data_IF_352980099760
#
_entry.id   IF_352980099760
#
_cell.length_a   1.000
_cell.length_b   1.000
_cell.length_c   1.000
_cell.angle_alpha   90.00
_cell.angle_beta   90.00
_cell.angle_gamma   90.00
#
_symmetry.space_group_name_H-M   'P 1'
#
loop_
_entity.id
_entity.type
_entity.pdbx_description
1 polymer ?
#
# COMPACT_ATOMS: atom_id res chain seq x y z
N UNK A 1 34.36 -52.93 9.38
CA UNK A 1 36.19 -53.02 9.58
C UNK A 1 35.75 -54.23 8.68
N UNK A 2 37.14 -53.98 7.53
CA UNK A 2 37.33 -55.35 6.28
C UNK A 2 36.19 -55.34 5.44
N UNK A 3 36.63 -56.21 4.37
CA UNK A 3 36.54 -56.14 2.95
C UNK A 3 37.01 -57.69 2.20
N UNK A 4 36.24 -58.13 1.13
CA UNK A 4 37.02 -58.55 0.31
C UNK A 4 36.10 -60.30 -0.18
N UNK A 5 35.36 -60.37 -1.29
CA UNK A 5 35.51 -61.35 -2.56
C UNK A 5 35.43 -62.64 -2.45
N UNK A 6 34.73 -63.43 -3.03
CA UNK A 6 33.87 -62.96 -4.03
C UNK A 6 33.10 -64.59 -5.06
N UNK A 7 33.37 -65.32 -5.30
CA UNK A 7 32.88 -65.79 -6.82
C UNK A 7 32.03 -67.29 -7.19
N UNK A 8 31.08 -67.21 -8.46
CA UNK A 8 30.90 -67.97 -9.30
C UNK A 8 30.25 -69.58 -9.23
N UNK A 9 30.05 -70.12 -9.84
CA UNK A 9 29.42 -69.69 -11.36
C UNK A 9 28.25 -69.87 -11.61
N UNK A 10 27.45 -70.21 -12.73
CA UNK A 10 27.94 -71.09 -14.28
C UNK A 10 26.65 -71.15 -15.82
N UNK A 11 26.98 -71.36 -16.32
CA UNK A 11 25.99 -71.09 -18.23
C UNK A 11 25.10 -71.73 -18.15
N UNK A 12 23.97 -71.62 -19.18
CA UNK A 12 24.38 -71.02 -20.78
C UNK A 12 24.11 -71.42 -22.04
N UNK A 13 23.10 -70.94 -22.60
CA UNK A 13 22.74 -71.21 -24.11
C UNK A 13 22.23 -70.30 -24.70
N UNK A 14 22.35 -69.20 -25.65
CA UNK A 14 22.76 -69.74 -27.26
C UNK A 14 21.70 -70.54 -27.71
N UNK A 15 21.09 -70.09 -29.17
CA UNK A 15 21.40 -68.91 -30.43
C UNK A 15 20.47 -68.92 -31.55
N UNK A 16 20.31 -67.96 -31.94
CA UNK A 16 21.13 -66.63 -32.86
C UNK A 16 19.54 -65.61 -33.25
N UNK A 17 20.40 -64.84 -33.88
CA UNK A 17 19.53 -64.12 -35.28
C UNK A 17 18.48 -63.24 -35.05
N UNK A 18 18.38 -61.67 -35.51
CA UNK A 18 19.16 -61.36 -36.45
C UNK A 18 19.13 -59.74 -36.84
N UNK A 19 19.82 -59.16 -37.90
CA UNK A 19 19.71 -57.90 -38.53
C UNK A 19 18.91 -56.52 -37.48
N UNK A 20 19.38 -55.85 -36.90
CA UNK A 20 19.00 -54.20 -37.28
C UNK A 20 20.31 -53.38 -37.84
N UNK A 21 20.12 -52.44 -38.31
CA UNK A 21 20.72 -51.04 -38.88
C UNK A 21 21.12 -49.84 -38.26
N UNK A 22 22.27 -49.44 -37.91
CA UNK A 22 22.57 -48.34 -37.06
C UNK A 22 23.49 -47.26 -37.33
N UNK A 23 23.60 -46.04 -36.73
CA UNK A 23 24.43 -44.96 -37.34
C UNK A 23 25.00 -44.15 -36.32
N UNK A 24 26.56 -43.80 -36.15
CA UNK A 24 26.94 -43.36 -34.85
C UNK A 24 27.81 -42.10 -35.67
N UNK A 25 27.95 -41.32 -34.43
CA UNK A 25 28.66 -40.30 -33.87
C UNK A 25 28.95 -38.62 -35.04
N UNK A 26 29.78 -37.99 -34.03
CA UNK A 26 30.52 -36.77 -34.15
C UNK A 26 30.14 -35.22 -34.39
N UNK A 27 30.33 -34.67 -33.74
CA UNK A 27 30.26 -33.06 -33.85
C UNK A 27 31.63 -32.66 -34.39
N UNK A 28 31.43 -31.44 -35.39
CA UNK A 28 32.42 -30.59 -35.34
C UNK A 28 31.63 -29.15 -35.28
N UNK A 29 32.85 -28.07 -35.97
CA UNK A 29 32.31 -26.33 -35.76
C UNK A 29 32.72 -25.50 -36.53
N UNK A 30 31.85 -24.25 -36.56
CA UNK A 30 32.01 -23.38 -37.40
C UNK A 30 31.97 -22.64 -38.78
N UNK A 31 31.12 -22.18 -38.97
CA UNK A 31 31.43 -20.85 -40.21
C UNK A 31 30.81 -19.63 -40.09
N UNK A 32 31.38 -18.51 -40.54
CA UNK A 32 30.87 -17.05 -40.48
C UNK A 32 31.31 -16.52 -41.85
N UNK A 33 31.16 -14.88 -42.36
CA UNK A 33 29.98 -14.39 -42.21
C UNK A 33 29.46 -14.41 -43.37
N UNK A 34 28.56 -13.16 -43.49
CA UNK A 34 28.70 -12.05 -44.07
C UNK A 34 27.43 -11.23 -43.97
N UNK A 35 27.30 -10.10 -44.43
CA UNK A 35 26.79 -8.85 -43.94
C UNK A 35 25.57 -7.63 -45.25
N UNK A 36 24.36 -8.20 -45.28
CA UNK A 36 23.49 -6.84 -45.72
C UNK A 36 21.80 -7.56 -45.41
N UNK A 37 20.88 -6.43 -44.97
CA UNK A 37 21.39 -5.26 -45.03
C UNK A 37 20.06 -4.17 -45.15
N UNK A 38 19.02 -4.74 -43.93
CA UNK A 38 17.55 -4.03 -44.03
C UNK A 38 17.39 -3.38 -42.89
N UNK A 39 16.54 -2.62 -42.41
CA UNK A 39 16.15 -1.80 -41.38
C UNK A 39 15.25 -2.29 -40.63
N UNK A 40 15.42 -3.13 -39.38
CA UNK A 40 13.94 -3.46 -38.38
C UNK A 40 14.08 -2.87 -37.78
N UNK A 41 12.80 -1.95 -37.54
CA UNK A 41 12.11 -1.57 -36.19
C UNK A 41 12.19 -2.43 -35.20
N UNK A 42 12.29 -2.23 -33.83
CA UNK A 42 12.84 -2.94 -32.78
C UNK A 42 11.12 -3.25 -32.57
N UNK A 43 10.67 -4.20 -32.43
CA UNK A 43 9.31 -4.43 -31.57
C UNK A 43 9.66 -3.98 -30.34
N UNK A 44 8.46 -3.63 -30.04
CA UNK A 44 8.61 -3.15 -28.71
C UNK A 44 7.93 -4.55 -27.59
N UNK A 45 8.49 -4.83 -26.10
CA UNK A 45 8.36 -5.58 -25.25
C UNK A 45 6.59 -5.28 -24.67
N UNK A 46 5.92 -5.30 -25.24
CA UNK A 46 4.76 -4.74 -24.90
C UNK A 46 3.60 -6.26 -24.73
N UNK A 47 4.44 -7.45 -24.50
CA UNK A 47 3.82 -8.49 -23.96
C UNK A 47 2.97 -9.13 -22.75
N UNK A 48 2.28 -8.09 -22.06
CA UNK A 48 1.45 -8.14 -20.89
C UNK A 48 0.00 -7.00 -21.07
N UNK A 49 0.08 -6.01 -21.67
CA UNK A 49 -0.96 -5.15 -21.60
C UNK A 49 -2.02 -5.58 -23.03
N UNK A 50 -3.51 -5.89 -22.72
CA UNK A 50 -4.54 -5.74 -23.67
C UNK A 50 -4.49 -4.39 -24.47
N UNK A 51 -4.60 -4.58 -25.48
CA UNK A 51 -4.58 -3.06 -26.37
C UNK A 51 -5.87 -2.52 -26.33
N UNK A 52 -6.34 -2.24 -25.50
CA UNK A 52 -8.03 -1.29 -25.27
C UNK A 52 -7.55 -0.38 -24.15
N UNK A 53 -6.89 0.48 -24.16
CA UNK A 53 -6.97 2.07 -23.53
C UNK A 53 -6.69 3.61 -23.96
N UNK A 54 -7.15 3.74 -25.52
CA UNK A 54 -6.92 5.07 -25.35
C UNK A 54 -7.49 6.66 -25.12
N UNK A 55 -7.94 6.52 -23.87
CA UNK A 55 -8.66 7.29 -23.38
C UNK A 55 -7.81 8.14 -22.33
N UNK A 56 -6.64 7.90 -21.91
CA UNK A 56 -5.47 8.75 -21.29
C UNK A 56 -5.22 10.00 -21.72
N UNK A 57 -4.95 10.72 -21.07
CA UNK A 57 -4.56 12.04 -21.48
C UNK A 57 -3.50 12.41 -20.74
N UNK A 58 -2.21 12.82 -21.32
CA UNK A 58 -0.83 12.94 -20.41
C UNK A 58 -0.82 14.48 -20.79
N UNK A 59 -0.67 15.22 -19.41
CA UNK A 59 -0.79 16.62 -19.02
C UNK A 59 0.24 17.34 -18.13
N UNK A 60 1.57 18.50 -19.19
CA UNK A 60 2.03 18.85 -17.64
C UNK A 60 1.83 20.36 -17.13
N UNK A 61 1.48 20.08 -15.86
CA UNK A 61 1.05 21.24 -15.01
C UNK A 61 1.99 22.06 -14.56
N UNK A 62 1.74 23.11 -14.83
CA UNK A 62 2.82 24.45 -14.12
C UNK A 62 2.52 24.44 -12.89
N UNK A 63 3.19 24.68 -12.01
CA UNK A 63 3.23 24.45 -9.93
C UNK A 63 4.13 25.78 -9.74
N UNK A 64 4.07 26.51 -8.34
CA UNK A 64 4.98 27.05 -7.96
C UNK A 64 6.50 25.88 -7.81
N UNK A 65 6.78 25.08 -8.03
CA UNK A 65 7.65 24.41 -7.48
C UNK A 65 8.29 23.45 -9.10
N UNK A 66 8.25 24.16 -9.86
CA UNK A 66 7.93 23.07 -11.39
C UNK A 66 7.03 22.48 -11.84
N UNK A 67 7.41 21.47 -13.14
CA UNK A 67 6.24 21.26 -14.17
C UNK A 67 5.85 19.67 -13.27
N UNK A 68 4.59 19.32 -13.09
CA UNK A 68 3.84 17.85 -12.44
C UNK A 68 3.48 17.20 -13.51
N UNK A 69 3.86 16.24 -13.85
CA UNK A 69 3.15 15.51 -14.68
C UNK A 69 2.28 14.25 -14.24
N UNK A 70 1.02 14.76 -15.03
CA UNK A 70 -0.06 13.92 -14.81
C UNK A 70 -1.02 13.40 -15.88
N UNK A 71 -1.59 12.46 -15.87
CA UNK A 71 -2.05 11.30 -16.76
C UNK A 71 -3.77 10.74 -16.23
N UNK A 72 -4.66 11.63 -16.73
CA UNK A 72 -6.28 11.51 -16.52
C UNK A 72 -6.93 11.27 -17.36
N UNK A 73 -8.12 10.25 -16.94
CA UNK A 73 -9.15 9.49 -17.84
C UNK A 73 -10.21 10.19 -17.35
N UNK A 74 -11.19 9.59 -18.53
CA UNK A 74 -12.72 9.78 -17.58
C UNK A 74 -13.35 11.58 -17.75
N UNK A 75 -14.55 11.94 -17.43
CA UNK A 75 -14.88 13.26 -17.89
C UNK A 75 -15.60 13.73 -16.59
N UNK A 76 -16.13 14.53 -15.94
CA UNK A 76 -16.62 15.22 -15.15
C UNK A 76 -17.74 14.76 -15.04
N UNK A 77 -18.40 13.97 -14.05
CA UNK A 77 -19.79 13.28 -13.49
C UNK A 77 -20.65 14.53 -12.46
N UNK A 78 -21.06 15.60 -12.71
CA UNK A 78 -21.63 16.74 -11.89
C UNK A 78 -20.90 16.78 -10.50
N UNK A 79 -21.47 16.79 -9.57
CA UNK A 79 -20.40 17.12 -8.13
C UNK A 79 -19.58 15.79 -7.55
N UNK A 80 -19.55 15.00 -8.25
CA UNK A 80 -18.49 14.01 -7.88
C UNK A 80 -16.88 14.29 -7.87
N UNK A 81 -16.44 13.73 -7.03
CA UNK A 81 -14.84 14.36 -6.73
C UNK A 81 -14.30 13.64 -7.55
N UNK A 82 -12.51 14.26 -7.93
CA UNK A 82 -11.68 13.00 -9.28
C UNK A 82 -11.15 11.95 -7.96
N UNK A 83 -10.39 10.70 -8.55
CA UNK A 83 -9.75 10.30 -7.50
C UNK A 83 -8.37 10.45 -7.84
N UNK A 84 -7.73 11.51 -7.20
CA UNK A 84 -6.21 11.65 -7.36
C UNK A 84 -5.01 10.55 -6.94
N UNK A 85 -4.49 9.71 -7.63
CA UNK A 85 -3.46 9.39 -7.07
C UNK A 85 -1.83 9.64 -6.79
N UNK A 86 -1.00 9.14 -6.30
CA UNK A 86 0.12 9.61 -5.69
C UNK A 86 1.32 8.51 -5.39
N UNK A 87 1.86 8.17 -6.54
CA UNK A 87 2.92 6.88 -5.86
C UNK A 87 4.07 7.22 -5.10
N UNK A 88 4.52 5.45 -4.80
CA UNK A 88 6.00 5.67 -4.16
C UNK A 88 7.15 5.50 -4.77
N UNK A 89 8.19 5.90 -3.53
CA UNK A 89 9.41 6.12 -4.04
C UNK A 89 10.36 4.81 -5.28
N UNK A 90 10.86 5.00 -6.31
CA UNK A 90 11.11 4.24 -6.98
C UNK A 90 9.79 3.60 -7.82
N UNK A 91 8.39 4.42 -7.92
CA UNK A 91 7.55 3.70 -8.91
C UNK A 91 7.02 4.82 -9.51
N UNK A 92 6.60 4.83 -10.96
CA UNK A 92 5.35 6.02 -11.27
C UNK A 92 3.89 5.87 -11.28
N UNK A 93 2.88 5.98 -11.63
CA UNK A 93 1.62 5.62 -11.76
C UNK A 93 1.80 4.61 -12.22
N UNK A 94 2.32 4.16 -13.44
CA UNK A 94 2.43 3.22 -14.48
C UNK A 94 2.71 1.41 -13.73
N UNK A 95 3.61 1.74 -12.65
CA UNK A 95 4.30 0.39 -11.92
C UNK A 95 3.55 0.19 -10.37
N UNK A 96 3.04 1.69 -10.13
CA UNK A 96 2.14 1.50 -8.54
C UNK A 96 0.43 1.22 -8.64
N UNK A 97 -0.09 1.69 -9.82
CA UNK A 97 -0.99 1.38 -9.95
C UNK A 97 -1.99 0.51 -11.49
N UNK A 98 -1.32 0.63 -11.98
CA UNK A 98 -1.84 0.18 -13.25
C UNK A 98 -2.85 -1.48 -12.98
N UNK A 99 -2.10 -2.25 -12.62
CA UNK A 99 -2.37 -3.32 -11.56
C UNK A 99 -3.58 -3.23 -11.06
N UNK A 100 -3.91 -2.40 -10.06
CA UNK A 100 -5.00 -1.99 -9.35
C UNK A 100 -5.85 -1.04 -10.56
N UNK A 101 -5.49 -0.32 -10.80
CA UNK A 101 -7.06 0.77 -11.65
C UNK A 101 -7.76 -0.55 -12.62
N UNK A 102 -6.93 -1.69 -13.70
CA UNK A 102 -6.82 -2.13 -15.03
C UNK A 102 -7.92 -3.43 -14.11
N UNK A 103 -7.86 -3.67 -12.61
CA UNK A 103 -8.29 -4.90 -12.30
C UNK A 103 -10.21 -4.81 -12.72
N UNK A 104 -10.67 -5.80 -13.27
CA UNK A 104 -12.15 -5.63 -13.34
C UNK A 104 -13.05 -5.06 -12.91
N UNK A 105 -13.37 -5.22 -11.31
CA UNK A 105 -14.16 -5.26 -10.40
C UNK A 105 -14.23 -3.18 -10.56
N UNK A 106 -12.83 -3.09 -10.46
CA UNK A 106 -11.94 -1.59 -10.26
C UNK A 106 -12.42 -0.64 -11.58
N UNK A 107 -12.45 -1.24 -12.78
CA UNK A 107 -12.85 -0.53 -13.79
C UNK A 107 -14.76 -0.11 -14.14
N UNK A 108 -15.08 -1.30 -12.94
CA UNK A 108 -16.71 -1.23 -12.60
C UNK A 108 -16.87 0.01 -11.66
N UNK A 109 -16.22 0.37 -10.70
CA UNK A 109 -15.75 1.99 -9.73
C UNK A 109 -15.60 2.63 -10.66
N UNK A 110 -14.76 3.07 -11.48
CA UNK A 110 -14.28 4.30 -11.90
C UNK A 110 -14.84 4.80 -12.98
N UNK A 111 -15.22 4.10 -13.68
CA UNK A 111 -16.40 4.39 -14.63
C UNK A 111 -17.08 5.78 -14.08
N UNK A 112 -17.23 5.75 -12.85
CA UNK A 112 -18.33 6.89 -12.21
C UNK A 112 -17.48 7.79 -11.58
N UNK A 113 -15.97 8.01 -12.19
CA UNK A 113 -15.32 9.18 -11.70
C UNK A 113 -14.48 9.52 -12.80
N UNK A 114 -12.99 10.92 -12.51
CA UNK A 114 -12.51 11.09 -13.38
C UNK A 114 -11.04 10.48 -12.44
N UNK A 115 -10.45 9.84 -13.22
CA UNK A 115 -9.25 9.07 -12.33
C UNK A 115 -7.74 10.42 -12.86
N UNK A 116 -7.29 10.39 -11.45
CA UNK A 116 -6.05 11.62 -12.27
C UNK A 116 -4.95 11.01 -11.65
N UNK A 117 -3.79 10.28 -12.61
CA UNK A 117 -2.62 9.91 -11.88
C UNK A 117 -1.35 11.04 -11.74
N UNK A 118 -1.36 10.98 -10.54
CA UNK A 118 0.31 11.97 -10.67
C UNK A 118 1.33 11.70 -10.68
N UNK A 119 2.47 11.54 -11.59
CA UNK A 119 3.87 11.32 -11.21
C UNK A 119 4.86 12.47 -10.51
N UNK A 120 5.36 11.84 -9.62
CA UNK A 120 6.17 12.77 -8.52
C UNK A 120 7.01 13.53 -10.13
N UNK A 121 7.86 14.46 -9.68
CA UNK A 121 8.85 15.45 -10.39
C UNK A 121 9.83 14.15 -11.21
N UNK A 122 10.24 14.49 -12.37
CA UNK A 122 10.91 13.59 -13.06
C UNK A 122 11.09 11.92 -13.07
N UNK A 123 9.69 11.55 -12.34
CA UNK A 123 9.83 10.21 -12.30
C UNK A 123 8.80 9.65 -13.45
N UNK A 124 8.12 10.41 -13.95
CA UNK A 124 6.99 10.04 -15.31
C UNK A 124 8.33 9.15 -16.44
N UNK A 125 7.77 8.01 -16.92
CA UNK A 125 7.94 7.74 -18.30
C UNK A 125 8.89 8.43 -18.99
N UNK A 126 10.12 7.98 -19.18
CA UNK A 126 10.87 9.20 -19.96
C UNK A 126 11.17 10.28 -19.83
N UNK A 127 10.93 10.62 -18.21
CA UNK A 127 11.94 11.55 -17.86
C UNK A 127 13.38 11.92 -17.94
N UNK A 128 13.52 13.14 -18.56
CA UNK A 128 14.92 13.63 -18.96
C UNK A 128 15.20 13.88 -17.58
N UNK A 129 16.64 13.76 -17.24
CA UNK A 129 17.52 13.82 -16.56
C UNK A 129 18.01 14.94 -15.90
N UNK A 130 17.51 15.74 -14.69
CA UNK A 130 18.00 16.84 -13.85
C UNK A 130 19.29 17.47 -14.14
N UNK A 131 19.24 18.66 -14.12
CA UNK A 131 20.63 19.43 -13.91
C UNK A 131 21.52 19.08 -12.70
N UNK A 132 22.73 18.47 -12.68
CA UNK A 132 23.96 18.92 -11.19
C UNK A 132 22.92 20.04 -10.31
N UNK A 133 23.37 19.80 -9.20
CA UNK A 133 22.84 20.79 -8.11
C UNK A 133 21.22 20.85 -8.33
N UNK A 134 20.24 20.34 -9.28
CA UNK A 134 18.63 20.84 -9.19
C UNK A 134 18.38 20.39 -7.65
N UNK A 135 17.41 21.58 -7.09
CA UNK A 135 16.58 21.61 -5.63
C UNK A 135 15.51 20.93 -6.28
N UNK A 136 15.58 19.58 -5.66
CA UNK A 136 14.46 18.71 -5.71
C UNK A 136 13.51 19.39 -4.65
N UNK A 137 11.75 19.12 -5.02
CA UNK A 137 10.82 19.75 -4.20
C UNK A 137 10.59 19.03 -2.81
N UNK A 138 11.00 19.27 -1.65
CA UNK A 138 10.61 18.66 -0.56
C UNK A 138 9.14 17.88 -0.38
N UNK A 139 9.31 17.16 0.37
CA UNK A 139 7.48 16.56 0.50
C UNK A 139 6.26 17.51 0.62
N UNK A 140 6.93 18.60 1.47
CA UNK A 140 5.71 19.80 1.67
C UNK A 140 5.79 20.56 0.45
N UNK A 141 6.64 20.84 0.11
CA UNK A 141 6.60 21.27 -1.24
C UNK A 141 5.56 20.51 -2.71
N UNK A 142 5.97 19.22 -1.88
CA UNK A 142 5.21 18.16 -3.43
C UNK A 142 3.68 17.95 -3.51
N UNK A 143 3.38 18.17 -1.72
CA UNK A 143 1.38 18.56 -1.41
C UNK A 143 1.10 19.68 -1.60
N UNK A 144 2.17 20.61 -1.68
CA UNK A 144 1.92 22.02 -2.28
C UNK A 144 1.87 22.15 -3.96
N UNK A 145 2.54 21.26 -4.68
CA UNK A 145 2.17 21.60 -5.70
C UNK A 145 0.66 20.68 -6.48
N UNK A 146 -0.14 20.22 -5.61
CA UNK A 146 -1.12 19.40 -5.78
C UNK A 146 -2.64 20.30 -5.82
N UNK A 147 -2.70 21.87 -5.17
CA UNK A 147 -3.74 22.33 -5.75
C UNK A 147 -3.46 23.03 -7.21
N UNK A 148 -2.28 23.30 -7.89
CA UNK A 148 -2.46 23.36 -9.63
C UNK A 148 -2.93 21.97 -9.96
N UNK A 149 -2.92 21.22 -9.71
CA UNK A 149 -3.88 19.85 -10.25
C UNK A 149 -4.82 19.84 -10.38
N UNK A 150 -5.65 20.16 -9.04
CA UNK A 150 -7.56 20.55 -8.77
C UNK A 150 -7.61 21.63 -9.58
N UNK A 151 -7.06 23.01 -9.39
CA UNK A 151 -7.42 24.14 -10.41
C UNK A 151 -7.55 23.52 -11.80
N UNK A 152 -6.95 23.62 -12.36
CA UNK A 152 -6.05 22.87 -14.04
C UNK A 152 -7.24 22.68 -14.42
N UNK A 153 -7.67 21.31 -13.50
CA UNK A 153 -8.87 20.63 -14.04
C UNK A 153 -10.23 21.25 -13.90
N UNK A 154 -10.34 21.95 -12.82
CA UNK A 154 -11.39 22.28 -11.91
C UNK A 154 -12.29 21.38 -11.35
N UNK A 155 -11.31 20.74 -10.14
CA UNK A 155 -11.90 19.38 -9.56
C UNK A 155 -12.48 20.10 -8.56
N UNK A 156 -13.43 20.32 -7.75
CA UNK A 156 -14.15 20.62 -6.67
C UNK A 156 -13.83 20.06 -5.75
N UNK A 157 -13.60 18.69 -5.54
CA UNK A 157 -13.00 18.08 -4.67
C UNK A 157 -12.35 16.82 -5.13
N UNK A 158 -11.10 16.12 -4.15
CA UNK A 158 -10.57 14.99 -4.74
C UNK A 158 -10.85 13.78 -3.36
N UNK A 159 -10.68 12.57 -4.01
CA UNK A 159 -10.52 11.57 -3.06
C UNK A 159 -9.30 10.87 -3.46
N UNK A 160 -8.22 11.35 -2.44
CA UNK A 160 -6.72 10.41 -2.92
C UNK A 160 -6.70 9.23 -2.29
N UNK A 161 -5.77 8.63 -2.99
CA UNK A 161 -5.41 7.30 -2.65
C UNK A 161 -3.65 7.50 -3.35
N UNK A 162 -2.61 7.08 -1.86
CA UNK A 162 -1.48 6.96 -2.45
C UNK A 162 -1.22 5.84 -1.45
N UNK A 163 0.74 5.57 -1.70
CA UNK A 163 1.32 4.24 -1.48
C UNK A 163 2.81 4.95 -1.20
N UNK A 164 3.13 4.51 0.30
CA UNK A 164 4.46 5.41 1.30
C UNK A 164 4.38 7.05 0.75
N UNK A 165 5.66 7.29 0.15
CA UNK A 165 5.86 8.74 -0.24
C UNK A 165 4.65 9.71 -0.83
N UNK A 166 3.64 8.64 -1.78
CA UNK A 166 2.47 9.23 -2.00
C UNK A 166 1.48 9.54 -0.86
N UNK A 167 1.04 8.72 -0.32
CA UNK A 167 0.28 8.22 1.01
C UNK A 167 0.94 9.42 2.35
N UNK A 168 2.07 10.06 2.25
CA UNK A 168 2.27 11.03 3.02
C UNK A 168 2.29 12.37 2.12
N UNK A 169 2.21 12.35 1.23
CA UNK A 169 2.18 13.55 0.09
C UNK A 169 0.38 13.93 0.58
N UNK A 170 -0.13 13.15 0.38
CA UNK A 170 -1.53 13.38 0.03
C UNK A 170 -2.17 13.41 1.61
N UNK A 171 -1.83 13.03 2.18
CA UNK A 171 -2.05 13.08 3.42
C UNK A 171 -1.45 14.67 4.62
N UNK A 172 -0.35 15.00 3.60
CA UNK A 172 0.15 16.20 4.22
C UNK A 172 -0.48 17.50 3.28
N UNK A 173 -1.04 16.81 2.01
CA UNK A 173 -2.20 18.20 1.12
C UNK A 173 -3.22 18.49 2.08
N UNK A 174 -4.01 16.93 2.77
CA UNK A 174 -5.12 17.23 3.18
C UNK A 174 -5.27 17.95 4.48
N UNK A 175 -3.88 18.23 4.86
CA UNK A 175 -3.58 18.58 6.22
C UNK A 175 -3.53 20.34 6.16
N UNK A 176 -2.94 20.69 4.64
CA UNK A 176 -3.07 21.81 4.13
C UNK A 176 -4.31 22.73 3.82
N UNK A 177 -4.82 22.37 2.73
CA UNK A 177 -6.11 21.86 2.21
C UNK A 177 -7.34 21.22 2.48
N UNK A 178 -7.85 21.05 3.90
CA UNK A 178 -8.65 19.93 3.59
C UNK A 178 -10.15 20.12 3.45
N UNK A 179 -10.21 20.98 2.70
CA UNK A 179 -11.58 21.90 1.97
C UNK A 179 -11.99 21.31 0.55
N UNK A 180 -10.46 20.55 0.26
CA UNK A 180 -10.16 20.28 -1.26
C UNK A 180 -10.46 18.94 -1.12
N UNK A 181 -10.40 18.12 0.07
CA UNK A 181 -9.83 16.42 0.26
C UNK A 181 -11.09 15.79 0.88
N UNK A 182 -11.65 15.03 0.17
CA UNK A 182 -13.18 14.03 0.66
C UNK A 182 -12.71 12.84 1.63
N UNK A 183 -11.41 12.35 1.06
CA UNK A 183 -11.32 11.19 1.50
C UNK A 183 -9.80 10.37 1.38
N UNK A 184 -9.13 10.02 2.02
CA UNK A 184 -8.03 9.06 1.57
C UNK A 184 -7.93 7.90 2.13
N UNK A 185 -7.34 7.23 1.09
CA UNK A 185 -6.52 5.77 1.13
C UNK A 185 -5.46 5.74 0.73
N UNK A 186 -4.83 5.46 2.18
CA UNK A 186 -3.27 5.43 2.64
C UNK A 186 -2.60 4.05 2.43
N UNK A 187 -1.63 3.99 2.13
CA UNK A 187 -1.09 2.31 1.59
C UNK A 187 -0.15 2.68 2.02
N UNK A 188 0.74 1.83 3.12
CA UNK A 188 2.15 1.64 3.91
C UNK A 188 2.94 3.47 4.23
N UNK A 189 1.70 4.16 4.67
CA UNK A 189 2.14 5.00 5.12
C UNK A 189 3.21 5.19 6.36
N UNK A 190 4.33 5.74 6.46
CA UNK A 190 4.82 6.39 7.92
C UNK A 190 4.84 7.56 7.90
N UNK A 191 4.04 8.05 8.79
CA UNK A 191 3.81 9.40 9.34
C UNK A 191 4.93 9.90 9.76
N UNK A 192 6.31 9.44 9.90
CA UNK A 192 7.56 10.25 11.00
C UNK A 192 8.41 10.47 9.53
N UNK A 193 9.21 11.39 10.29
CA UNK A 193 10.61 11.40 10.05
C UNK A 193 11.61 9.73 10.27
N UNK A 194 12.36 9.51 9.26
CA UNK A 194 13.37 8.65 9.98
C UNK A 194 13.63 8.74 11.02
N UNK A 195 13.99 7.88 11.92
CA UNK A 195 15.12 8.27 13.10
C UNK A 195 16.49 8.08 12.71
N UNK A 196 17.47 8.97 13.49
CA UNK A 196 18.83 8.80 13.24
C UNK A 196 19.26 7.43 13.38
N UNK A 197 18.73 6.30 13.91
CA UNK A 197 19.46 5.06 13.84
C UNK A 197 18.78 4.40 11.82
N UNK A 198 18.09 5.00 11.68
CA UNK A 198 17.51 4.11 10.68
C UNK A 198 18.07 4.59 9.55
N UNK A 199 18.18 6.33 9.73
CA UNK A 199 19.41 7.22 8.80
C UNK A 199 20.41 6.42 8.59
N UNK A 200 21.40 6.19 9.72
CA UNK A 200 22.48 5.82 9.95
C UNK A 200 22.66 4.09 9.13
N UNK A 201 21.54 3.38 9.55
CA UNK A 201 21.85 2.21 8.89
C UNK A 201 21.13 2.17 6.81
N UNK A 202 20.25 3.14 6.89
CA UNK A 202 20.12 3.30 5.32
C UNK A 202 21.51 4.13 4.86
N UNK A 203 22.19 4.67 5.19
CA UNK A 203 23.76 4.92 4.89
C UNK A 203 24.72 3.96 4.62
N UNK A 204 24.78 3.04 5.98
CA UNK A 204 25.46 1.97 5.95
C UNK A 204 25.45 1.09 4.82
N UNK A 205 23.89 0.85 4.52
CA UNK A 205 23.51 -0.22 3.46
C UNK A 205 24.01 0.50 1.92
N UNK A 206 23.42 1.77 2.24
CA UNK A 206 23.85 2.52 0.79
C UNK A 206 25.30 2.76 0.75
N UNK A 207 26.10 2.44 1.16
CA UNK A 207 27.79 2.15 0.81
C UNK A 207 27.76 0.36 -0.12
N UNK A 208 26.96 0.17 0.27
CA UNK A 208 27.23 -1.65 -0.30
C UNK A 208 25.82 -2.41 -1.46
N UNK A 209 24.34 -1.31 -1.24
CA UNK A 209 23.50 -1.85 -2.43
C UNK A 209 23.77 -0.69 -3.13
N UNK A 210 23.14 -1.43 -4.33
CA UNK A 210 22.47 -0.31 -5.39
C UNK A 210 21.26 0.23 -5.54
N UNK A 211 20.90 1.16 -6.04
CA UNK A 211 19.59 2.15 -6.11
C UNK A 211 18.36 1.38 -6.34
N UNK A 212 18.32 0.58 -7.15
CA UNK A 212 16.91 -0.35 -7.07
C UNK A 212 16.96 -1.12 -5.98
N UNK A 213 18.25 -2.13 -5.09
CA UNK A 213 17.82 -2.66 -4.19
C UNK A 213 17.70 -2.23 -2.72
N UNK A 214 18.14 -0.49 -2.90
CA UNK A 214 17.88 -0.29 -1.78
C UNK A 214 16.22 0.49 -1.68
N UNK A 215 15.95 0.84 -2.88
CA UNK A 215 14.28 1.40 -2.88
C UNK A 215 13.33 -0.72 -2.61
N UNK A 216 13.99 -1.34 -3.32
CA UNK A 216 13.71 -2.38 -3.15
C UNK A 216 13.17 -2.95 -1.97
N UNK A 217 14.16 -2.82 -1.08
CA UNK A 217 13.81 -3.10 0.77
C UNK A 217 13.33 -1.56 1.66
N UNK A 218 12.49 -0.97 0.48
CA UNK A 218 11.73 -0.27 1.07
C UNK A 218 10.49 -0.58 0.77
N UNK A 219 10.18 -1.16 -0.46
CA UNK A 219 8.83 -1.17 -1.27
C UNK A 219 8.31 -3.07 -0.64
N UNK A 220 9.27 -3.72 -0.31
CA UNK A 220 9.25 -5.21 -0.29
C UNK A 220 9.79 -5.89 0.64
N UNK A 221 8.92 -6.98 1.41
CA UNK A 221 9.43 -7.42 2.77
C UNK A 221 10.74 -8.02 2.51
N UNK A 222 11.55 -8.68 3.88
CA UNK A 222 12.75 -9.12 3.88
C UNK A 222 12.70 -10.62 3.59
N UNK A 223 11.07 -11.12 3.41
CA UNK A 223 10.92 -12.56 2.48
C UNK A 223 10.29 -12.02 1.69
N UNK A 224 10.01 -11.63 0.74
CA UNK A 224 9.46 -11.38 -0.60
C UNK A 224 11.34 -11.23 -1.19
N UNK A 225 12.22 -10.78 -0.51
CA UNK A 225 13.74 -10.19 -1.01
C UNK A 225 14.56 -11.47 -1.11
N UNK A 226 14.99 -12.29 0.29
CA UNK A 226 15.24 -13.49 0.02
C UNK A 226 14.67 -14.36 -0.68
N UNK A 227 13.28 -14.90 -0.65
CA UNK A 227 12.79 -15.58 -1.69
C UNK A 227 12.98 -15.36 -3.37
N UNK A 228 13.31 -14.21 -3.60
CA UNK A 228 13.72 -13.43 -5.29
C UNK A 228 12.40 -13.43 -5.90
N UNK A 229 10.82 -13.20 -5.60
CA UNK A 229 10.09 -13.74 -6.23
C UNK A 229 10.20 -12.75 -8.07
N UNK A 230 8.99 -13.49 -8.78
CA UNK A 230 8.83 -13.13 -10.02
C UNK A 230 8.71 -11.81 -9.68
N UNK A 231 7.80 -11.44 -9.04
CA UNK A 231 7.32 -10.14 -8.98
C UNK A 231 8.52 -8.77 -8.46
N UNK A 232 9.24 -9.91 -7.16
CA UNK A 232 10.55 -8.74 -7.11
C UNK A 232 11.77 -8.70 -8.15
N UNK A 233 11.65 -9.83 -8.98
CA UNK A 233 12.42 -9.90 -10.16
C UNK A 233 12.24 -8.84 -11.02
N UNK A 234 11.11 -8.53 -11.75
CA UNK A 234 10.07 -8.09 -12.71
C UNK A 234 10.39 -6.05 -11.91
N UNK A 235 10.16 -5.76 -10.54
CA UNK A 235 10.23 -4.40 -10.36
C UNK A 235 11.62 -4.30 -9.81
N UNK A 236 12.60 -5.03 -10.04
CA UNK A 236 14.28 -4.89 -9.88
C UNK A 236 14.86 -4.29 -11.53
N UNK A 237 14.31 -5.14 -12.10
CA UNK A 237 14.18 -4.45 -14.00
C UNK A 237 13.67 -3.59 -13.98
N UNK A 238 12.33 -3.50 -13.61
CA UNK A 238 11.60 -1.83 -13.96
C UNK A 238 12.11 -0.80 -13.44
N UNK A 239 12.12 -1.04 -12.10
CA UNK A 239 12.70 0.16 -11.52
C UNK A 239 13.93 0.68 -12.02
N UNK A 240 15.10 -0.61 -12.35
CA UNK A 240 16.03 -0.23 -13.00
C UNK A 240 16.28 0.57 -15.18
N UNK A 241 15.02 0.36 -15.63
CA UNK A 241 15.23 0.91 -16.98
C UNK A 241 14.04 1.90 -16.93
N UNK A 242 12.89 1.81 -16.04
CA UNK A 242 12.11 2.90 -16.64
C UNK A 242 12.07 4.41 -15.67
N UNK A 243 12.72 4.04 -15.10
CA UNK A 243 12.61 5.61 -13.87
C UNK A 243 14.17 5.81 -14.03
N UNK A 244 14.16 7.37 -14.21
CA UNK A 244 15.78 7.85 -14.30
C UNK A 244 16.05 8.46 -13.11
N UNK A 245 17.52 7.03 -13.14
CA UNK A 245 18.22 6.94 -11.36
C UNK A 245 18.33 8.12 -10.90
N UNK A 246 18.42 9.08 -11.70
CA UNK A 246 19.14 10.63 -10.98
C UNK A 246 17.90 11.16 -10.12
N UNK A 247 16.94 11.28 -10.70
CA UNK A 247 15.67 11.78 -10.74
C UNK A 247 15.23 10.68 -9.19
N UNK A 248 15.52 9.57 -9.45
CA UNK A 248 15.10 8.97 -8.33
C UNK A 248 15.98 8.66 -6.87
N UNK A 249 16.95 9.19 -7.24
CA UNK A 249 18.06 9.52 -6.00
C UNK A 249 17.58 10.82 -5.30
N UNK A 250 17.16 11.76 -6.26
CA UNK A 250 16.43 12.63 -4.98
C UNK A 250 15.15 12.58 -5.25
N UNK A 251 14.40 11.91 -5.51
CA UNK A 251 13.31 11.51 -4.67
C UNK A 251 13.08 10.95 -3.51
N UNK A 252 14.15 10.06 -3.50
CA UNK A 252 14.38 9.23 -2.38
C UNK A 252 15.10 10.03 -1.04
N UNK A 253 15.80 10.56 -1.74
CA UNK A 253 16.91 11.53 -0.50
C UNK A 253 15.31 12.72 0.34
N UNK A 254 14.62 13.00 -1.01
CA UNK A 254 13.68 14.08 -0.09
C UNK A 254 12.74 12.92 0.68
N UNK A 255 12.20 12.02 0.33
CA UNK A 255 11.24 11.10 1.15
C UNK A 255 12.25 10.22 2.42
N UNK A 256 13.38 10.44 2.70
CA UNK A 256 14.32 9.75 3.45
C UNK A 256 14.81 11.45 4.64
N UNK A 257 14.31 12.51 4.13
CA UNK A 257 14.82 13.53 4.88
C UNK A 257 13.08 14.00 5.03
N UNK A 258 11.87 13.67 5.35
CA UNK A 258 10.73 14.06 5.72
C UNK A 258 10.94 14.42 7.05
N UNK A 259 9.80 15.15 7.21
CA UNK A 259 9.58 15.55 9.10
C UNK A 259 8.57 14.75 9.32
N UNK A 260 8.43 14.43 10.48
CA UNK A 260 7.06 14.18 11.21
C UNK A 260 5.67 14.65 10.86
N UNK A 261 4.76 14.04 9.97
CA UNK A 261 3.44 14.29 10.01
C UNK A 261 2.65 14.84 11.32
N UNK A 262 2.68 16.41 11.65
CA UNK A 262 1.95 16.78 13.16
C UNK A 262 0.84 16.40 12.62
N UNK A 263 0.02 15.09 12.75
CA UNK A 263 -0.90 14.45 13.36
C UNK A 263 -1.41 13.93 14.75
N UNK A 264 -1.86 14.55 15.30
CA UNK A 264 -2.75 14.06 17.16
C UNK A 264 -3.75 13.71 17.12
N UNK A 265 -3.86 12.88 17.52
CA UNK A 265 -5.58 11.98 18.19
C UNK A 265 -6.27 13.46 18.69
N UNK A 266 -7.66 13.57 18.17
CA UNK A 266 -8.61 14.52 19.09
C UNK A 266 -8.80 14.18 20.40
N UNK A 267 -8.08 14.78 21.43
CA UNK A 267 -8.55 15.17 22.73
C UNK A 267 -7.19 14.68 23.28
N UNK A 268 -6.04 14.44 22.92
CA UNK A 268 -4.52 14.10 23.27
C UNK A 268 -3.96 15.04 23.67
N UNK A 269 -4.19 16.00 22.71
CA UNK A 269 -3.16 17.38 23.13
C UNK A 269 -4.08 18.65 22.64
N UNK A 270 -3.87 19.75 23.48
CA UNK A 270 -4.86 21.44 23.05
C UNK A 270 -4.47 21.55 21.77
N UNK A 271 -5.26 21.64 21.27
CA UNK A 271 -5.49 22.35 19.49
C UNK A 271 -4.94 21.08 18.20
N UNK A 272 -4.89 19.74 18.79
CA UNK A 272 -4.61 18.28 18.32
C UNK A 272 -5.34 18.72 16.61
N UNK A 273 -4.20 18.80 15.87
CA UNK A 273 -4.06 18.52 14.25
C UNK A 273 -4.67 17.50 13.49
N UNK A 274 -5.55 16.90 12.97
CA UNK A 274 -5.78 15.78 12.44
C UNK A 274 -6.42 15.80 10.73
N UNK A 275 -6.60 14.10 10.49
CA UNK A 275 -6.73 14.29 9.40
C UNK A 275 -8.63 14.53 9.26
N UNK A 276 -9.22 15.82 8.62
CA UNK A 276 -10.68 15.64 8.73
C UNK A 276 -11.80 14.76 8.15
N UNK A 277 -11.17 14.53 6.68
CA UNK A 277 -11.79 13.60 6.00
C UNK A 277 -11.96 12.14 6.31
N UNK A 278 -12.47 11.08 6.26
CA UNK A 278 -12.81 9.81 6.21
C UNK A 278 -11.14 9.65 5.54
N UNK A 279 -10.43 8.21 6.56
CA UNK A 279 -9.19 7.08 5.91
C UNK A 279 -9.56 5.70 5.84
N UNK A 280 -8.71 5.56 4.71
CA UNK A 280 -8.78 4.05 4.97
C UNK A 280 -7.17 4.33 5.02
N UNK A 281 -6.59 3.75 6.25
CA UNK A 281 -5.31 3.22 6.56
C UNK A 281 -5.03 1.37 5.78
N UNK A 282 -4.18 1.05 4.69
CA UNK A 282 -3.86 -0.09 3.95
C UNK A 282 -2.46 -0.53 4.59
N UNK A 283 -2.77 -1.95 4.93
CA UNK A 283 -0.81 -2.15 4.55
C UNK A 283 -0.98 -3.53 4.69
N UNK A 284 0.32 -4.50 4.41
CA UNK A 284 0.41 -5.90 4.14
C UNK A 284 0.61 -6.10 5.56
N UNK A 285 0.29 -7.80 5.64
CA UNK A 285 0.78 -8.25 6.71
C UNK A 285 2.13 -8.36 6.61
N UNK A 286 3.10 -8.41 6.87
CA UNK A 286 4.81 -8.52 6.87
C UNK A 286 5.20 -7.46 6.05
N UNK A 287 4.35 -6.61 5.37
CA UNK A 287 5.11 -5.47 5.12
C UNK A 287 6.18 -3.98 5.83
N UNK A 288 7.10 -3.93 5.01
CA UNK A 288 8.34 -3.27 5.84
C UNK A 288 7.63 -1.90 6.24
N UNK A 289 6.18 -1.30 6.23
CA UNK A 289 5.34 -0.44 6.86
C UNK A 289 4.55 -0.58 7.57
N UNK A 290 4.60 -1.92 8.34
CA UNK A 290 3.27 -1.96 9.04
C UNK A 290 3.42 -1.19 10.43
N UNK A 291 4.64 -0.79 11.19
CA UNK A 291 4.47 -0.33 12.01
C UNK A 291 4.59 1.15 11.75
N UNK A 292 4.58 1.68 11.08
CA UNK A 292 4.88 2.94 10.36
C UNK A 292 3.21 3.65 10.18
N UNK A 293 2.43 2.33 9.36
CA UNK A 293 0.51 2.40 9.29
C UNK A 293 -0.08 2.40 10.34
N UNK A 294 0.76 1.41 11.46
CA UNK A 294 0.06 0.87 12.88
C UNK A 294 0.16 2.38 13.47
N UNK A 295 1.45 2.81 13.90
CA UNK A 295 1.44 4.22 14.70
C UNK A 295 0.42 5.59 13.86
N UNK A 296 0.85 5.55 12.36
CA UNK A 296 -0.42 6.70 11.89
C UNK A 296 -1.90 6.16 12.44
N UNK A 297 -2.24 4.92 12.53
CA UNK A 297 -3.46 4.09 13.17
C UNK A 297 -3.71 5.57 14.53
N UNK A 298 -2.73 4.99 15.20
CA UNK A 298 -2.56 5.70 16.35
C UNK A 298 -2.58 7.27 16.53
N UNK A 299 -2.52 7.96 15.70
CA UNK A 299 -2.46 9.40 15.83
C UNK A 299 -3.78 9.88 15.10
N UNK A 300 -4.23 9.41 14.71
CA UNK A 300 -5.97 9.31 13.90
C UNK A 300 -6.77 9.14 14.55
N UNK A 301 -8.24 9.83 14.32
CA UNK A 301 -9.34 9.80 14.75
C UNK A 301 -9.89 8.57 14.52
N UNK A 302 -10.23 7.65 15.45
CA UNK A 302 -10.62 5.81 15.28
C UNK A 302 -12.61 6.45 14.98
N UNK A 303 -13.20 7.86 14.85
CA UNK A 303 -14.63 8.06 14.45
C UNK A 303 -14.20 8.00 12.75
N UNK A 304 -13.36 8.32 12.04
CA UNK A 304 -13.48 8.96 10.54
C UNK A 304 -12.25 7.93 10.01
N UNK A 305 -11.28 7.40 10.97
CA UNK A 305 -10.04 6.22 9.86
C UNK A 305 -10.51 4.63 10.19
N UNK A 306 -10.96 4.22 9.15
CA UNK A 306 -10.57 2.58 8.96
C UNK A 306 -8.95 2.36 9.07
N UNK A 307 -9.00 0.69 9.67
CA UNK A 307 -7.95 0.25 9.45
C UNK A 307 -7.75 -0.54 8.80
N UNK A 308 -7.56 -1.81 8.07
CA UNK A 308 -7.26 -2.70 7.12
C UNK A 308 -5.88 -3.49 7.00
N UNK A 309 -5.11 -4.63 7.53
CA UNK A 309 -4.50 -5.07 7.47
C UNK A 309 -4.90 -6.27 6.45
N UNK A 310 -3.98 -6.48 5.77
CA UNK A 310 -4.13 -7.80 4.58
C UNK A 310 -3.35 -8.54 4.60
N UNK A 311 -3.55 -9.39 4.93
CA UNK A 311 -2.90 -11.44 5.13
C UNK A 311 -2.94 -11.68 3.25
N UNK A 312 -1.51 -12.02 3.72
CA UNK A 312 -0.82 -12.70 2.37
C UNK A 312 -0.47 -11.86 1.29
N UNK A 313 -0.43 -10.49 1.56
CA UNK A 313 -0.43 -9.44 0.41
C UNK A 313 0.87 -8.73 0.05
N UNK A 314 2.22 -8.90 1.10
CA UNK A 314 3.55 -8.16 1.09
C UNK A 314 3.81 -6.80 1.09
N UNK A 315 4.50 -6.46 0.73
CA UNK A 315 5.25 -4.95 0.44
C UNK A 315 4.19 -4.44 -0.28
N UNK A 316 3.37 -4.90 -1.68
CA UNK A 316 2.67 -4.28 -2.49
C UNK A 316 1.37 -4.54 -2.49
N UNK A 317 0.14 -4.11 -1.50
CA UNK A 317 -1.35 -4.94 -1.63
C UNK A 317 -2.38 -4.89 -2.70
N UNK A 318 -1.62 -3.46 -3.58
CA UNK A 318 -2.29 -2.84 -4.55
C UNK A 318 -2.20 -4.06 -5.81
N UNK A 319 -0.84 -4.69 -6.10
CA UNK A 319 -0.39 -5.59 -7.14
C UNK A 319 -0.77 -6.97 -6.59
N UNK A 320 -0.26 -7.16 -5.35
CA UNK A 320 -0.57 -8.40 -5.27
C UNK A 320 -2.24 -9.17 -4.64
N UNK A 321 -3.03 -8.53 -4.12
CA UNK A 321 -4.25 -8.57 -3.55
C UNK A 321 -5.18 -7.29 -4.55
N UNK A 322 -5.21 -7.06 -5.83
CA UNK A 322 -6.16 -5.43 -6.15
C UNK A 322 -7.58 -5.82 -6.01
N UNK A 323 -8.00 -7.28 -6.17
CA UNK A 323 -9.87 -7.43 -6.10
C UNK A 323 -9.83 -7.21 -4.56
N UNK A 324 -9.40 -7.68 -3.24
CA UNK A 324 -9.64 -7.34 -1.83
C UNK A 324 -9.20 -6.31 -1.87
N UNK A 325 -8.56 -5.30 -2.08
CA UNK A 325 -8.26 -3.84 -2.07
C UNK A 325 -9.68 -2.63 -2.93
N UNK A 326 -10.01 -3.09 -3.97
CA UNK A 326 -11.21 -3.21 -4.77
C UNK A 326 -12.10 -3.08 -3.99
N UNK A 327 -12.73 -4.51 -2.94
CA UNK A 327 -13.31 -4.51 -2.52
C UNK A 327 -13.83 -3.79 -0.88
N UNK A 328 -12.76 -2.97 -0.62
CA UNK A 328 -12.57 -2.33 0.49
C UNK A 328 -12.70 -1.26 0.12
N UNK A 329 -12.09 -0.69 -1.06
CA UNK A 329 -12.26 0.78 -1.46
C UNK A 329 -13.72 0.95 -1.72
N UNK A 330 -14.64 -0.11 -2.69
CA UNK A 330 -15.76 -0.39 -2.84
C UNK A 330 -16.55 0.40 -1.44
N UNK A 331 -16.37 -0.38 -0.72
CA UNK A 331 -17.12 -0.23 1.06
C UNK A 331 -16.67 1.50 1.27
N UNK A 332 -15.14 1.53 1.18
CA UNK A 332 -14.90 3.01 1.72
C UNK A 332 -15.81 4.08 0.82
N UNK A 333 -15.79 3.97 -0.46
CA UNK A 333 -16.45 4.79 -1.23
C UNK A 333 -17.99 4.80 -0.87
N UNK A 334 -19.00 3.61 -0.64
CA UNK A 334 -20.20 3.85 0.10
C UNK A 334 -20.55 4.55 1.20
N UNK A 335 -19.45 4.31 2.23
CA UNK A 335 -19.51 4.92 3.85
C UNK A 335 -19.54 6.46 3.36
N UNK A 336 -18.76 6.74 2.36
CA UNK A 336 -19.23 8.49 1.81
C UNK A 336 -20.09 9.14 1.08
N UNK A 337 -21.09 8.54 1.19
CA UNK A 337 -22.43 8.25 0.37
C UNK A 337 -22.06 7.65 -1.26
N UNK A 338 -21.47 7.62 -1.97
CA UNK A 338 -21.03 7.41 -3.10
C UNK A 338 -21.82 5.84 -3.88
N UNK A 339 -22.97 5.48 -2.83
CA UNK A 339 -23.78 4.35 -3.68
C UNK A 339 -24.18 4.36 -4.72
N UNK A 340 -25.09 5.60 -5.04
CA UNK A 340 -25.71 5.74 -6.30
C UNK A 340 -25.11 5.37 -7.59
N UNK A 341 -24.30 4.33 -7.77
CA UNK A 341 -23.40 4.14 -8.69
C UNK A 341 -23.93 2.71 -9.33
N UNK A 342 -25.04 2.84 -9.60
CA UNK A 342 -26.89 2.40 -9.79
C UNK A 342 -26.46 0.38 -11.20
N UNK A 343 -25.05 0.59 -11.35
CA UNK A 343 -24.62 -0.52 -11.89
C UNK A 343 -24.00 -1.80 -10.56
N UNK A 344 -23.56 -1.26 -9.58
CA UNK A 344 -22.71 -2.34 -8.87
C UNK A 344 -23.30 -3.03 -8.31
N UNK A 345 -24.48 -3.06 -7.81
CA UNK A 345 -25.38 -4.34 -7.30
C UNK A 345 -25.83 -5.17 -7.88
N UNK A 346 -26.12 -4.82 -9.43
CA UNK A 346 -25.92 -6.18 -10.60
C UNK A 346 -24.43 -7.04 -10.78
N UNK A 347 -23.29 -6.57 -10.32
CA UNK A 347 -22.01 -7.14 -10.54
C UNK A 347 -21.94 -8.03 -8.86
N UNK A 348 -22.55 -7.62 -8.20
CA UNK A 348 -21.91 -7.97 -6.57
C UNK A 348 -22.80 -9.40 -6.92
N UNK A 349 -24.53 -9.59 -7.06
CA UNK A 349 -24.66 -10.84 -7.46
C UNK A 349 -24.30 -11.81 -8.61
N UNK A 350 -23.48 -11.58 -9.18
CA UNK A 350 -22.48 -12.43 -10.00
C UNK A 350 -21.75 -13.00 -8.93
N UNK A 351 -20.46 -12.33 -8.82
CA UNK A 351 -19.60 -12.44 -8.01
C UNK A 351 -19.96 -13.55 -6.33
N UNK A 352 -20.55 -12.92 -5.97
CA UNK A 352 -20.91 -13.87 -4.55
C UNK A 352 -21.16 -14.85 -4.70
N UNK A 353 -20.76 -15.88 -5.57
CA UNK A 353 -20.65 -17.54 -5.20
C UNK A 353 -19.60 -18.01 -5.11
N UNK A 354 -18.45 -17.32 -4.74
CA UNK A 354 -17.26 -17.65 -5.01
C UNK A 354 -15.95 -17.49 -3.73
N UNK A 355 -16.55 -16.81 -2.83
CA UNK A 355 -16.06 -16.25 -1.51
C UNK A 355 -16.53 -16.55 0.05
N UNK A 356 -15.48 -17.47 0.47
CA UNK A 356 -15.96 -17.35 2.54
C UNK A 356 -15.88 -16.50 2.96
N UNK A 357 -16.86 -15.90 3.84
CA UNK A 357 -16.73 -14.67 4.68
C UNK A 357 -15.48 -14.14 5.47
N UNK A 358 -15.09 -13.46 4.75
CA UNK A 358 -13.51 -12.60 6.02
C UNK A 358 -14.40 -11.93 6.88
N UNK A 359 -14.29 -12.19 8.29
CA UNK A 359 -14.84 -11.53 9.58
C UNK A 359 -13.76 -10.54 9.83
N UNK A 360 -14.50 -9.26 9.85
CA UNK A 360 -14.12 -7.74 10.28
C UNK A 360 -14.67 -8.25 11.90
N UNK A 361 -13.57 -8.40 12.56
CA UNK A 361 -14.04 -8.53 14.21
C UNK A 361 -14.11 -6.64 14.69
N UNK A 362 -15.28 -6.07 14.72
CA UNK A 362 -15.49 -5.01 15.29
C UNK A 362 -15.81 -5.08 16.46
N UNK A 363 -14.42 -4.59 17.69
CA UNK A 363 -14.38 -5.16 19.14
C UNK A 363 -15.32 -4.13 19.87
N UNK A 364 -16.78 -5.47 20.13
CA UNK A 364 -17.91 -4.51 20.78
C UNK A 364 -17.17 -4.88 22.22
N UNK A 365 -17.31 -3.52 22.73
CA UNK A 365 -17.24 -3.50 24.73
C UNK A 365 -17.84 -4.58 25.44
N UNK A 366 -17.10 -5.57 25.41
CA UNK A 366 -17.12 -6.50 26.64
C UNK A 366 -17.23 -5.82 28.13
N UNK A 367 -18.42 -6.15 28.48
CA UNK A 367 -18.42 -6.03 29.96
C UNK A 367 -18.11 -6.59 30.74
N UNK A 368 -17.39 -6.58 31.46
CA UNK A 368 -16.97 -7.59 32.11
C UNK A 368 -18.26 -7.75 33.24
N UNK A 369 -18.27 -8.97 33.70
CA UNK A 369 -19.26 -9.54 34.98
C UNK A 369 -18.50 -10.25 35.30
N UNK A 370 -17.85 -9.59 36.97
CA UNK A 370 -17.08 -10.33 37.94
C UNK A 370 -17.55 -11.71 38.44
N UNK A 371 -16.74 -12.52 38.11
CA UNK A 371 -17.52 -14.15 38.99
C UNK A 371 -16.29 -14.29 40.10
N UNK A 372 -17.02 -13.87 41.53
CA UNK A 372 -16.76 -14.20 42.28
C UNK A 372 -17.58 -15.61 43.35
N UNK A 373 -16.63 -16.65 43.34
CA UNK A 373 -16.82 -17.73 44.10
C UNK A 373 -16.89 -17.65 45.08
N UNK A 374 -18.09 -18.01 46.23
CA UNK A 374 -18.24 -18.75 47.26
C UNK A 374 -19.16 -19.70 48.23
N UNK A 375 -18.80 -20.50 48.34
CA UNK A 375 -20.01 -21.96 48.70
C UNK A 375 -19.77 -21.73 50.48
N UNK A 376 -21.27 -21.69 50.40
CA UNK A 376 -21.47 -21.65 52.36
C UNK A 376 -22.72 -22.18 52.62
N UNK A 377 -23.44 -23.11 52.66
CA UNK A 377 -24.03 -24.26 53.59
C UNK A 377 -26.11 -23.56 53.78
N UNK A 378 -26.64 -24.49 53.49
CA UNK A 378 -28.19 -23.98 53.73
C UNK A 378 -28.96 -23.41 54.82
N UNK A 379 -29.62 -23.01 54.78
CA UNK A 379 -30.35 -22.00 55.83
C UNK A 379 -31.92 -21.76 55.69
N UNK A 380 -32.85 -22.17 56.91
CA UNK A 380 -34.38 -22.28 56.64
C UNK A 380 -34.65 -20.75 56.72
N UNK A 381 -35.99 -20.43 55.59
CA UNK A 381 -36.92 -19.19 56.13
C UNK A 381 -37.84 -19.25 57.63
N UNK A 382 -38.47 -18.34 58.21
CA UNK A 382 -39.20 -17.27 57.01
C UNK A 382 -39.31 -15.88 57.78
N UNK A 383 -40.52 -15.74 57.47
CA UNK A 383 -40.90 -14.02 57.59
C UNK A 383 -40.29 -12.91 57.94
N UNK A 384 -41.50 -11.78 57.42
CA UNK A 384 -41.12 -10.33 57.44
C UNK A 384 -42.31 -9.57 58.32
N UNK A 385 -41.53 -8.78 58.72
CA UNK A 385 -42.29 -7.37 59.52
C UNK A 385 -41.91 -6.38 58.45
N UNK A 386 -42.62 -5.47 58.90
CA UNK A 386 -42.19 -3.68 58.69
C UNK A 386 -42.62 -2.58 59.31
N UNK A 387 -41.95 -1.15 58.74
CA UNK A 387 -42.24 0.13 59.59
C UNK A 387 -40.94 0.25 60.53
N UNK A 388 -40.45 1.79 61.13
CA UNK A 388 -40.74 2.32 60.36
C UNK A 388 -40.33 4.08 61.17
N UNK A 389 -39.48 4.67 59.90
CA UNK A 389 -39.47 6.63 60.31
C UNK A 389 -38.39 6.78 61.57
N UNK A 390 -38.08 8.37 61.90
CA UNK A 390 -37.85 9.30 62.57
C UNK A 390 -36.55 8.70 62.94
N UNK A 391 -35.68 9.57 63.40
CA UNK A 391 -35.50 11.41 63.29
C UNK A 391 -33.90 11.87 64.10
N UNK A 392 -33.45 13.06 63.05
CA UNK A 392 -32.90 14.07 64.15
C UNK A 392 -31.54 14.01 64.62
N UNK A 393 -30.31 14.84 64.67
CA UNK A 393 -30.06 16.04 65.66
C UNK A 393 -28.29 15.59 66.30
N UNK A 394 -27.68 16.20 65.77
CA UNK A 394 -26.16 16.99 66.30
C UNK A 394 -25.19 16.87 66.90
N UNK A 395 -24.32 17.12 66.62
CA UNK A 395 -22.73 16.87 66.68
C UNK A 395 -21.64 16.95 66.00
N UNK A 396 -20.79 17.62 64.74
CA UNK A 396 -19.92 17.87 65.77
C UNK A 396 -18.88 16.94 66.05
N UNK A 397 -17.69 17.32 66.40
CA UNK A 397 -16.37 18.23 65.96
C UNK A 397 -15.38 17.70 64.80
N UNK A 398 -14.71 18.69 64.61
CA UNK A 398 -13.42 18.97 63.40
C UNK A 398 -12.58 18.16 63.59
N UNK A 399 -11.78 17.49 62.61
CA UNK A 399 -10.59 17.98 62.95
C UNK A 399 -9.88 17.66 61.51
N UNK A 400 -8.81 18.57 61.06
CA UNK A 400 -8.36 19.06 59.56
C UNK A 400 -6.78 18.66 59.57
N UNK A 401 -6.14 17.76 59.10
CA UNK A 401 -4.87 18.65 58.05
C UNK A 401 -5.30 17.85 56.41
N UNK A 402 -4.72 18.34 55.54
CA UNK A 402 -4.02 18.35 54.28
C UNK A 402 -2.28 17.74 54.62
N UNK A 403 -2.13 16.94 53.52
CA UNK A 403 -0.49 17.28 52.83
C UNK A 403 -0.42 15.72 51.39
N UNK A 404 0.14 16.84 50.42
CA UNK A 404 0.46 15.97 49.20
C UNK A 404 1.80 14.69 49.96
N UNK A 405 2.05 14.04 48.84
CA UNK A 405 3.11 13.29 47.88
C UNK A 405 2.49 12.77 46.83
#
# INVERSE_FOLDING_TARGET
PQVLMSPLPWAGLLLQEMTMAGLHELRFTEEKPLLRGQEAELENSDVFLPTVDTDWKEHDIETPYGLLHVVIRGSPKGNRPAILTYHDVGLNHKLCFNTFFNYEDMQEITKHFVVCHVDAPGQQTGASQFPQGYQYPSMDQLAAMLPSVVQHFGFKYVIGIGVGAGAYVLAKFALIFPDLVEGLVLMNIDPNGKGWIDWAASKLSGLTSTLPDTVLSHLFSQEELMNNTELVQSYRQQISSVVNQFNLQLFLNMYNSRRDLDINRPGTVPNAKTLRCPVMLVVGDNAPAEEGVVECNSKLDPTNTTFLKMADSGGLPQVTQPGKLTEAFKYFLQGMGYSECQGWARALWSSLRAVPSASMTRLARSRTASLTSASSVDGARPRACTHSESSEAMGQINHTMEVSC
#
